data_IF_471645724249
#
_entry.id   IF_471645724249
#
_cell.length_a   1.000
_cell.length_b   1.000
_cell.length_c   1.000
_cell.angle_alpha   90.00
_cell.angle_beta   90.00
_cell.angle_gamma   90.00
#
_symmetry.space_group_name_H-M   'P 1'
#
loop_
_entity.id
_entity.type
_entity.pdbx_description
1 polymer ?
#
# COMPACT_ATOMS: atom_id res chain seq x y z
N UNK A 1 -8.76 24.05 -4.70
CA UNK A 1 -9.72 23.02 -4.86
C UNK A 1 -8.32 21.51 -5.55
N UNK A 2 -8.38 20.35 -4.50
CA UNK A 2 -7.56 19.21 -5.21
C UNK A 2 -7.76 18.50 -6.30
N UNK A 3 -7.37 18.30 -7.14
CA UNK A 3 -7.48 17.21 -8.10
C UNK A 3 -7.51 15.96 -8.31
N UNK A 4 -8.11 15.66 -8.06
CA UNK A 4 -7.91 13.61 -7.61
C UNK A 4 -7.24 13.24 -9.11
N UNK A 5 -6.08 12.80 -9.01
CA UNK A 5 -5.67 12.51 -10.49
C UNK A 5 -5.25 11.12 -10.15
N UNK A 6 -6.28 10.28 -11.65
CA UNK A 6 -6.45 8.96 -11.00
C UNK A 6 -6.12 8.13 -12.73
N UNK A 7 -5.32 7.27 -12.54
CA UNK A 7 -5.59 6.46 -13.88
C UNK A 7 -4.97 5.35 -13.92
N UNK A 8 -4.25 4.94 -15.28
CA UNK A 8 -3.48 3.46 -15.06
C UNK A 8 -2.44 3.70 -15.25
N UNK A 9 -1.89 3.24 -14.94
CA UNK A 9 0.48 2.95 -14.84
C UNK A 9 0.70 1.42 -15.86
N UNK A 10 0.64 1.65 -17.45
CA UNK A 10 0.54 0.77 -18.01
C UNK A 10 2.00 0.08 -18.82
N UNK A 11 2.06 -1.14 -18.72
CA UNK A 11 3.08 -2.16 -18.67
C UNK A 11 3.87 -2.29 -17.62
N UNK A 12 3.72 -2.32 -16.60
CA UNK A 12 4.50 -2.17 -15.82
C UNK A 12 5.46 -3.78 -15.49
N UNK A 13 7.11 -3.78 -15.71
CA UNK A 13 7.52 -5.10 -16.15
C UNK A 13 7.58 -6.11 -14.62
N UNK A 14 6.99 -5.31 -13.42
CA UNK A 14 7.30 -6.19 -11.94
C UNK A 14 6.11 -6.60 -11.92
N UNK A 15 5.46 -5.74 -12.15
CA UNK A 15 3.63 -6.55 -11.71
C UNK A 15 3.46 -7.68 -13.02
N UNK A 16 2.07 -8.49 -12.46
CA UNK A 16 1.83 -9.24 -13.00
C UNK A 16 0.55 -9.14 -14.18
N UNK A 17 0.41 -7.60 -14.13
CA UNK A 17 -0.92 -7.44 -14.79
C UNK A 17 -0.61 -6.54 -15.77
N UNK A 18 -0.93 -6.51 -16.62
CA UNK A 18 -1.02 -5.33 -17.78
C UNK A 18 -0.39 -3.96 -17.45
N UNK A 19 -1.51 -3.08 -16.68
CA UNK A 19 -1.63 -2.18 -16.23
C UNK A 19 -2.05 -2.63 -14.47
N UNK A 20 -1.33 -1.14 -13.99
CA UNK A 20 -2.29 -1.08 -12.52
C UNK A 20 -3.06 0.47 -12.60
N UNK A 21 -4.02 0.23 -11.62
CA UNK A 21 -4.75 1.41 -11.80
C UNK A 21 -4.16 2.65 -10.32
N UNK A 22 -4.09 3.60 -10.36
CA UNK A 22 -3.99 4.22 -8.83
C UNK A 22 -5.11 5.19 -9.20
N UNK A 23 -5.50 5.74 -8.16
CA UNK A 23 -6.15 6.72 -7.39
C UNK A 23 -6.08 8.31 -7.30
N UNK A 24 -4.43 8.35 -7.20
CA UNK A 24 -3.78 9.32 -6.51
C UNK A 24 -2.97 10.08 -7.00
N UNK A 25 -1.85 10.50 -7.02
CA UNK A 25 -0.60 11.24 -7.13
C UNK A 25 0.20 10.79 -6.84
N UNK A 26 -0.10 10.18 -4.95
CA UNK A 26 0.97 9.27 -4.61
C UNK A 26 0.73 7.89 -4.81
N UNK A 27 -0.06 7.49 -5.00
CA UNK A 27 -0.07 6.66 -5.80
C UNK A 27 1.30 6.57 -7.03
N UNK A 28 0.83 7.02 -7.71
CA UNK A 28 1.56 6.76 -8.80
C UNK A 28 3.08 7.02 -9.02
N UNK A 29 3.22 7.85 -8.23
CA UNK A 29 4.54 8.04 -7.72
C UNK A 29 5.10 6.61 -7.29
N UNK A 30 4.19 6.30 -6.03
CA UNK A 30 4.90 4.86 -5.93
C UNK A 30 5.13 3.85 -6.27
N UNK A 31 3.92 3.79 -7.51
CA UNK A 31 3.85 2.50 -8.33
C UNK A 31 5.80 3.11 -8.98
N UNK A 32 6.06 4.15 -9.87
CA UNK A 32 7.11 4.38 -10.40
C UNK A 32 8.68 3.97 -9.44
N UNK A 33 8.41 4.69 -8.45
CA UNK A 33 9.15 3.95 -7.53
C UNK A 33 9.71 2.42 -7.45
N UNK A 34 8.83 1.88 -7.08
CA UNK A 34 8.62 0.70 -6.73
C UNK A 34 9.08 -0.33 -8.12
N UNK A 35 8.65 0.22 -9.77
CA UNK A 35 9.31 0.02 -11.06
C UNK A 35 10.68 -0.25 -10.95
N UNK A 36 11.48 1.15 -9.94
CA UNK A 36 12.75 1.25 -10.26
C UNK A 36 13.32 1.02 -9.16
N UNK A 37 13.01 0.59 -8.40
CA UNK A 37 13.71 -0.42 -7.29
C UNK A 37 14.39 -1.14 -7.07
N UNK A 38 15.93 -1.47 -7.28
CA UNK A 38 16.69 -2.51 -7.73
C UNK A 38 16.83 -3.80 -6.55
N UNK A 39 16.07 -3.48 -5.36
CA UNK A 39 15.44 -4.64 -4.02
C UNK A 39 13.87 -4.90 -4.38
N UNK A 40 13.37 -4.70 -5.26
CA UNK A 40 11.97 -4.98 -4.95
C UNK A 40 11.94 -5.62 -6.43
N UNK A 41 11.67 -6.80 -6.41
CA UNK A 41 11.47 -8.19 -7.28
C UNK A 41 10.03 -8.16 -8.18
N UNK A 42 8.95 -7.53 -7.41
CA UNK A 42 7.44 -7.62 -7.97
C UNK A 42 6.62 -6.90 -7.13
N UNK A 43 5.85 -6.15 -7.20
CA UNK A 43 4.72 -5.24 -7.34
C UNK A 43 3.16 -5.17 -7.70
N UNK A 44 2.29 -5.47 -6.74
CA UNK A 44 0.90 -5.08 -7.05
C UNK A 44 0.01 -3.90 -6.19
N UNK A 45 -0.88 -3.76 -6.90
CA UNK A 45 -2.16 -3.02 -6.27
C UNK A 45 -3.56 -4.11 -6.03
N UNK A 46 -3.49 -5.12 -6.64
CA UNK A 46 -4.64 -5.86 -6.98
C UNK A 46 -4.24 -7.46 -6.63
N UNK A 47 -4.21 -7.64 -5.07
CA UNK A 47 -3.63 -8.65 -4.28
C UNK A 47 -4.28 -9.45 -3.31
N UNK A 48 -5.51 -9.09 -2.89
CA UNK A 48 -6.01 -9.41 -2.60
C UNK A 48 -6.58 -9.74 -1.25
N UNK A 49 -5.76 -8.63 -0.47
CA UNK A 49 -5.30 -8.78 0.94
C UNK A 49 -6.29 -7.69 1.18
N UNK A 50 -7.33 -8.43 2.29
CA UNK A 50 -7.96 -7.55 3.60
C UNK A 50 -8.12 -7.76 4.80
N UNK A 51 -7.67 -6.52 4.92
CA UNK A 51 -7.23 -6.52 7.01
C UNK A 51 -8.50 -6.07 7.97
N UNK A 52 -8.94 -6.91 8.65
CA UNK A 52 -9.62 -6.19 9.75
C UNK A 52 -9.17 -5.20 10.43
N UNK A 53 -9.98 -4.11 11.03
CA UNK A 53 -9.58 -3.93 12.14
C UNK A 53 -10.59 -2.79 12.86
N UNK A 54 -10.55 -1.97 13.48
CA UNK A 54 -11.88 -1.84 14.84
C UNK A 54 -11.61 -0.28 14.72
N UNK A 55 -12.14 1.13 14.45
CA UNK A 55 -12.28 2.03 14.42
C UNK A 55 -12.53 2.68 15.57
N UNK A 56 -12.44 3.96 15.96
CA UNK A 56 -12.42 4.75 17.16
C UNK A 56 -13.99 4.93 17.82
N UNK A 57 -15.07 4.22 16.92
CA UNK A 57 -16.45 4.02 17.35
C UNK A 57 -16.36 2.64 17.35
N UNK A 58 -15.71 1.68 17.62
CA UNK A 58 -15.82 0.39 17.91
C UNK A 58 -16.42 -0.58 16.48
N UNK A 59 -16.44 0.44 15.22
CA UNK A 59 -17.05 -0.72 14.17
C UNK A 59 -15.97 -1.41 14.06
N UNK A 60 -16.71 -2.91 13.34
CA UNK A 60 -15.88 -3.71 12.36
C UNK A 60 -15.46 -3.07 10.99
N UNK A 61 -14.81 -2.67 10.45
CA UNK A 61 -14.24 -2.52 9.01
C UNK A 61 -12.97 -3.20 8.22
N UNK A 62 -12.82 -3.03 7.34
CA UNK A 62 -11.96 -3.90 6.01
C UNK A 62 -11.07 -2.64 5.48
N UNK A 63 -9.99 -3.19 5.26
CA UNK A 63 -9.05 -2.39 4.89
C UNK A 63 -8.04 -3.17 3.93
N UNK A 64 -8.22 -2.75 2.75
CA UNK A 64 -7.25 -3.41 1.52
C UNK A 64 -5.83 -2.38 1.35
N UNK A 65 -4.83 -2.67 1.78
CA UNK A 65 -3.98 -1.88 1.75
C UNK A 65 -3.27 -1.84 0.06
N UNK A 66 -3.00 -0.31 0.01
CA UNK A 66 -2.29 -0.10 -1.55
C UNK A 66 -1.93 -0.94 -2.36
N UNK A 67 0.07 -1.55 -2.03
CA UNK A 67 0.46 -2.24 -2.58
C UNK A 67 0.82 -3.35 -1.82
N UNK A 68 1.36 -4.62 -2.45
CA UNK A 68 1.99 -5.50 -2.34
C UNK A 68 3.23 -5.73 -2.54
N UNK A 69 4.38 -6.13 -2.35
CA UNK A 69 5.47 -6.17 -2.60
C UNK A 69 6.32 -7.33 -1.87
N UNK A 70 6.97 -8.00 -2.93
CA UNK A 70 8.34 -9.07 -2.96
C UNK A 70 9.73 -8.38 -3.30
N UNK A 71 10.46 -8.35 -2.26
CA UNK A 71 12.03 -8.28 -1.93
C UNK A 71 13.05 -9.27 -3.47
N UNK A 72 13.62 -8.38 -3.62
CA UNK A 72 14.56 -9.99 -4.41
C UNK A 72 15.07 -10.83 -3.65
N UNK A 73 15.41 -10.91 -2.19
CA UNK A 73 15.39 -11.55 -0.97
C UNK A 73 14.80 -12.52 -0.89
N UNK A 74 13.56 -12.34 -1.19
CA UNK A 74 12.08 -13.53 -0.62
C UNK A 74 11.45 -12.67 0.50
N UNK A 75 11.50 -11.18 0.80
CA UNK A 75 10.96 -10.59 2.35
C UNK A 75 9.79 -10.30 1.35
N UNK A 76 8.32 -10.00 1.85
CA UNK A 76 7.35 -9.42 1.25
C UNK A 76 7.24 -8.37 2.40
N UNK A 77 6.37 -7.64 1.47
CA UNK A 77 6.07 -6.37 2.55
C UNK A 77 4.31 -5.70 1.67
N UNK A 78 3.82 -4.99 2.49
CA UNK A 78 2.36 -4.29 2.69
C UNK A 78 3.08 -2.91 2.60
N UNK A 79 2.05 -1.88 1.69
CA UNK A 79 2.69 -0.88 2.02
C UNK A 79 1.19 0.06 1.85
N UNK A 80 1.12 0.98 2.74
CA UNK A 80 -0.03 2.03 2.28
C UNK A 80 0.52 3.52 2.29
N UNK A 81 -0.08 3.86 1.15
CA UNK A 81 0.84 5.18 0.83
C UNK A 81 0.18 6.50 1.55
N UNK A 82 0.19 7.78 2.64
CA UNK A 82 -0.51 8.17 3.25
C UNK A 82 0.37 9.95 3.09
N UNK A 83 -0.54 10.76 2.31
CA UNK A 83 -0.33 12.27 2.56
C UNK A 83 0.12 12.25 3.68
N UNK A 84 1.55 13.39 4.33
CA UNK A 84 2.45 13.45 5.57
C UNK A 84 1.37 13.86 6.41
N UNK A 85 -0.45 14.98 6.02
CA UNK A 85 -0.53 15.60 6.86
C UNK A 85 -1.62 14.56 7.55
N UNK A 86 -1.77 13.49 7.26
CA UNK A 86 -2.89 12.42 7.47
C UNK A 86 -2.25 11.28 8.37
N UNK A 87 -0.88 11.39 8.37
CA UNK A 87 -0.30 10.26 9.04
C UNK A 87 -1.27 9.97 10.57
N UNK A 88 -1.03 11.02 10.93
CA UNK A 88 -1.06 11.07 12.26
C UNK A 88 -2.96 10.71 13.26
N UNK A 89 -3.91 11.02 12.66
CA UNK A 89 -5.07 10.93 12.23
C UNK A 89 -5.04 9.46 13.07
N UNK A 90 -6.43 9.48 13.87
CA UNK A 90 -6.41 8.16 15.22
C UNK A 90 -7.15 6.98 14.19
N UNK A 91 -7.60 6.83 13.23
CA UNK A 91 -8.03 5.43 12.11
C UNK A 91 -7.09 5.55 11.42
N UNK A 92 -6.09 6.16 11.05
CA UNK A 92 -4.76 5.97 10.27
C UNK A 92 -3.80 5.07 11.78
N UNK A 93 -3.67 5.34 12.62
CA UNK A 93 -3.10 4.72 13.49
C UNK A 93 -3.62 3.03 13.70
N UNK A 94 -4.87 3.64 13.76
CA UNK A 94 -5.58 1.93 14.53
C UNK A 94 -5.58 1.54 12.65
N UNK A 95 -6.04 1.84 11.96
CA UNK A 95 -5.37 0.78 10.74
C UNK A 95 -4.00 0.19 10.60
N UNK A 96 -2.62 0.80 11.13
CA UNK A 96 -1.69 0.36 10.72
C UNK A 96 -1.18 -0.31 11.98
N UNK A 97 -1.97 -0.36 13.14
CA UNK A 97 -2.01 -1.20 14.15
C UNK A 97 -2.27 -2.77 14.04
N UNK A 98 -3.67 -2.87 13.75
CA UNK A 98 -4.21 -4.16 12.86
C UNK A 98 -3.35 -4.52 12.18
N UNK A 99 -2.97 -3.48 11.13
CA UNK A 99 -2.14 -4.42 9.91
C UNK A 99 -0.52 -4.48 10.12
N UNK A 100 0.53 -4.43 11.55
CA UNK A 100 1.27 -4.17 11.68
C UNK A 100 0.95 -5.66 12.23
N UNK A 101 0.25 -6.30 12.90
CA UNK A 101 0.00 -7.30 13.48
C UNK A 101 -0.71 -8.46 12.58
N UNK A 102 -1.27 -8.69 11.52
CA UNK A 102 -1.99 -9.06 10.48
C UNK A 102 -0.37 -9.20 9.70
N UNK A 103 0.16 -8.60 9.45
CA UNK A 103 1.62 -8.72 8.52
C UNK A 103 2.71 -9.63 9.26
N UNK A 104 2.81 -9.06 10.74
CA UNK A 104 3.64 -10.05 11.83
C UNK A 104 3.33 -11.87 11.62
N UNK A 105 1.85 -12.19 11.87
CA UNK A 105 1.16 -13.09 11.98
C UNK A 105 2.10 -14.04 10.92
N UNK A 106 1.95 -13.35 9.61
CA UNK A 106 2.45 -14.11 8.31
C UNK A 106 3.57 -13.79 7.78
N UNK A 107 4.52 -13.49 8.81
CA UNK A 107 6.26 -13.07 8.92
C UNK A 107 6.32 -11.80 7.46
N UNK A 108 5.38 -11.13 7.04
CA UNK A 108 5.33 -9.89 6.57
C UNK A 108 5.64 -8.53 6.99
N UNK A 109 6.48 -7.50 6.19
CA UNK A 109 6.66 -6.27 7.22
C UNK A 109 5.41 -5.50 6.63
N UNK A 110 5.41 -4.37 7.60
CA UNK A 110 4.22 -3.43 7.19
C UNK A 110 4.48 -1.97 7.22
N UNK A 111 4.35 -1.42 6.14
CA UNK A 111 4.99 -0.23 5.40
C UNK A 111 4.38 1.19 5.42
N UNK A 112 3.96 2.08 6.19
CA UNK A 112 3.06 3.26 6.10
C UNK A 112 4.30 4.48 5.43
N UNK A 113 4.06 4.72 4.15
CA UNK A 113 4.86 5.27 3.25
C UNK A 113 4.52 6.90 3.06
N UNK A 114 5.45 7.90 3.22
CA UNK A 114 5.07 8.81 2.18
C UNK A 114 5.73 9.49 1.03
N UNK A 115 5.37 9.86 0.13
CA UNK A 115 5.88 10.32 -0.87
C UNK A 115 5.68 11.75 -1.05
N UNK A 116 6.62 12.18 -1.27
CA UNK A 116 7.57 13.90 -1.23
C UNK A 116 7.69 13.83 -2.75
#
# INVERSE_FOLDING_TARGET
MAISIHGEYQNPKKSPWNFERYQSDLERRMMDRLEHDPYVLKWMKRHGITIPWIDIQKHQRRYVPDFLIEYEDGRKAVIEVKDPSRIDSNDVQRKRKAAEMWCKQRKMEYILATVG
#
